data_IF_026151970730
#
_entry.id   IF_026151970730
#
_cell.length_a   1.000
_cell.length_b   1.000
_cell.length_c   1.000
_cell.angle_alpha   90.00
_cell.angle_beta   90.00
_cell.angle_gamma   90.00
#
_symmetry.space_group_name_H-M   'P 1'
#
loop_
_entity.id
_entity.type
_entity.pdbx_description
1 polymer ?
#
# COMPACT_ATOMS: atom_id res chain seq x y z
N UNK A 1 -1.34 10.38 22.86
CA UNK A 1 -2.31 10.43 22.04
C UNK A 1 -2.97 9.01 20.80
N UNK A 2 -3.76 8.87 21.21
CA UNK A 2 -4.22 7.51 20.53
C UNK A 2 -4.09 7.52 18.68
N UNK A 3 -3.65 6.16 18.85
CA UNK A 3 -3.10 6.12 17.55
C UNK A 3 -4.68 6.05 16.59
N UNK A 4 -4.59 6.28 15.31
CA UNK A 4 -5.20 5.80 14.44
C UNK A 4 -5.61 4.26 14.05
N UNK A 5 -6.71 4.17 13.75
CA UNK A 5 -6.77 2.74 12.94
C UNK A 5 -6.16 2.40 11.60
N UNK A 6 -5.63 0.78 11.62
CA UNK A 6 -4.94 0.50 10.61
C UNK A 6 -6.04 -0.46 9.72
N UNK A 7 -6.04 -0.26 8.73
CA UNK A 7 -7.60 -1.17 7.80
C UNK A 7 -6.75 -1.65 6.42
N UNK A 8 -6.54 -3.06 6.95
CA UNK A 8 -5.66 -3.79 5.90
C UNK A 8 -7.08 -4.54 5.25
N UNK A 9 -6.92 -4.62 3.83
CA UNK A 9 -7.78 -5.65 3.08
C UNK A 9 -6.57 -6.59 2.59
N UNK A 10 -6.79 -7.57 2.00
CA UNK A 10 -5.99 -8.97 2.07
C UNK A 10 -6.94 -9.69 0.87
N UNK A 11 -6.26 -10.23 0.09
CA UNK A 11 -7.63 -11.21 -0.96
C UNK A 11 -6.01 -11.43 -2.43
N UNK A 12 -6.63 -12.58 -2.74
CA UNK A 12 -6.46 -12.51 -4.03
C UNK A 12 -7.02 -11.76 -5.15
N UNK A 13 -5.83 -12.21 -6.37
CA UNK A 13 -6.64 -11.26 -7.64
C UNK A 13 -7.91 -11.69 -8.09
N UNK A 14 -8.82 -10.46 -8.46
CA UNK A 14 -10.07 -10.95 -8.50
C UNK A 14 -11.09 -10.79 -7.50
N UNK A 15 -10.55 -11.36 -5.79
CA UNK A 15 -11.57 -11.05 -4.78
C UNK A 15 -12.47 -9.94 -4.65
N UNK A 16 -12.48 -8.82 -5.36
CA UNK A 16 -13.09 -7.58 -5.02
C UNK A 16 -12.69 -6.93 -4.38
N UNK A 17 -11.37 -6.82 -4.02
CA UNK A 17 -10.26 -6.32 -2.96
C UNK A 17 -10.49 -4.77 -2.87
N UNK A 18 -10.21 -4.25 -4.51
CA UNK A 18 -9.81 -2.67 -5.22
C UNK A 18 -11.54 -2.18 -5.14
N UNK A 19 -12.51 -3.14 -5.26
CA UNK A 19 -13.61 -2.50 -4.94
C UNK A 19 -14.15 -2.16 -3.49
N UNK A 20 -13.67 -3.00 -2.93
CA UNK A 20 -13.84 -3.08 -1.38
C UNK A 20 -12.93 -1.21 -1.03
N UNK A 21 -11.96 -1.19 -1.47
CA UNK A 21 -11.30 -0.24 -0.54
C UNK A 21 -11.69 0.90 -1.37
N UNK A 22 -11.91 1.13 -2.92
CA UNK A 22 -12.38 2.31 -3.19
C UNK A 22 -13.68 3.21 -2.20
N UNK A 23 -14.67 1.83 -1.69
CA UNK A 23 -15.92 1.98 -1.16
C UNK A 23 -15.38 2.82 0.15
N UNK A 24 -14.60 2.05 0.71
CA UNK A 24 -14.52 2.86 1.96
C UNK A 24 -13.90 3.85 1.75
N UNK A 25 -12.47 4.44 0.98
CA UNK A 25 -11.76 5.29 0.84
C UNK A 25 -13.04 6.57 0.83
N UNK A 26 -13.90 6.41 -0.49
CA UNK A 26 -14.82 7.14 -0.71
C UNK A 26 -15.46 7.53 0.82
N UNK A 27 -15.83 6.68 1.77
CA UNK A 27 -16.75 7.00 2.78
C UNK A 27 -15.98 8.00 3.74
N UNK A 28 -14.43 7.53 3.98
CA UNK A 28 -13.94 8.28 4.85
C UNK A 28 -13.72 9.74 3.71
N UNK A 29 -13.43 10.35 2.80
CA UNK A 29 -13.27 11.25 2.29
C UNK A 29 -15.00 11.71 2.35
N UNK A 30 -16.18 11.56 2.30
CA UNK A 30 -17.37 11.98 2.32
C UNK A 30 -17.76 12.51 3.96
N UNK A 31 -16.90 11.94 4.94
CA UNK A 31 -17.42 12.18 6.28
C UNK A 31 -15.91 12.93 6.66
N UNK A 32 -15.08 13.59 5.49
CA UNK A 32 -13.77 14.10 5.89
C UNK A 32 -13.25 13.83 6.74
N UNK A 33 -12.37 12.45 6.65
CA UNK A 33 -11.64 11.61 8.16
C UNK A 33 -10.44 11.83 7.04
N UNK A 34 -9.76 12.28 7.38
CA UNK A 34 -7.96 12.12 6.72
C UNK A 34 -7.73 10.62 6.85
N UNK A 35 -7.28 10.22 5.85
CA UNK A 35 -6.89 8.39 5.62
C UNK A 35 -5.73 8.61 4.51
N UNK A 36 -4.53 7.82 5.00
CA UNK A 36 -3.73 7.41 3.57
C UNK A 36 -4.10 6.24 3.34
N UNK A 37 -3.77 6.23 2.04
CA UNK A 37 -4.00 4.67 1.49
C UNK A 37 -2.76 4.39 0.70
N UNK A 38 -2.31 3.24 0.91
CA UNK A 38 -0.96 2.43 0.18
C UNK A 38 -1.58 1.24 -0.31
N UNK A 39 -1.01 0.34 -0.83
CA UNK A 39 -1.02 -0.71 -1.59
C UNK A 39 0.75 -1.35 -1.20
N UNK A 40 0.93 -3.60 -1.42
CA UNK A 40 1.92 -3.98 -1.42
C UNK A 40 2.07 -4.73 -2.46
N UNK A 41 2.79 -4.65 -3.49
CA UNK A 41 3.62 -3.45 -3.12
C UNK A 41 3.25 -2.24 -4.15
N UNK A 42 3.83 -0.86 -3.50
CA UNK A 42 3.64 0.20 -4.09
C UNK A 42 2.81 1.19 -3.02
N UNK A 43 1.82 2.10 -3.39
CA UNK A 43 1.34 2.80 -2.50
C UNK A 43 1.77 4.50 -2.40
N UNK A 44 3.31 4.87 -2.88
CA UNK A 44 3.54 5.99 -2.76
C UNK A 44 4.54 6.18 -3.98
N UNK A 45 5.02 7.30 -4.19
CA UNK A 45 5.83 7.29 -5.38
C UNK A 45 7.23 6.62 -5.88
N UNK A 46 7.95 5.97 -4.60
CA UNK A 46 9.12 5.10 -4.48
C UNK A 46 8.80 3.77 -4.73
N UNK A 47 7.52 3.94 -3.86
CA UNK A 47 7.09 2.20 -3.93
C UNK A 47 6.15 1.49 -5.12
N UNK A 48 5.59 3.02 -5.89
CA UNK A 48 5.35 2.51 -7.20
C UNK A 48 6.72 2.69 -8.29
N UNK A 49 7.68 2.60 -8.06
CA UNK A 49 8.57 2.41 -8.95
C UNK A 49 9.33 1.20 -8.98
N UNK A 50 8.78 0.88 -7.66
CA UNK A 50 9.63 -0.50 -7.26
C UNK A 50 8.33 -1.81 -7.72
N UNK A 51 7.71 -1.48 -7.93
CA UNK A 51 6.19 -1.78 -8.39
C UNK A 51 6.14 -2.53 -9.56
N UNK A 52 6.66 -0.72 -10.55
CA UNK A 52 6.72 -1.53 -11.74
C UNK A 52 7.86 -1.96 -12.67
N UNK A 53 8.60 -2.23 -11.72
CA UNK A 53 10.29 -2.68 -11.87
C UNK A 53 9.63 -4.59 -11.53
N UNK A 54 8.66 -4.73 -10.29
CA UNK A 54 8.26 -6.31 -10.07
C UNK A 54 7.40 -6.94 -11.32
N UNK A 55 6.80 -5.82 -12.06
CA UNK A 55 5.47 -6.23 -12.80
C UNK A 55 6.04 -5.89 -14.07
N UNK A 56 7.34 -5.50 -14.10
CA UNK A 56 7.38 -6.06 -16.18
C UNK A 56 7.70 -7.45 -16.52
N UNK A 57 6.78 -7.17 -17.44
CA UNK A 57 6.83 -9.16 -18.19
C UNK A 57 8.23 -9.28 -18.78
N UNK A 58 9.41 -8.03 -18.88
CA UNK A 58 10.14 -8.47 -18.92
C UNK A 58 11.22 -8.70 -18.26
N UNK A 59 10.84 -8.28 -17.20
CA UNK A 59 12.21 -8.65 -15.93
C UNK A 59 12.13 -9.80 -15.99
N UNK A 60 13.45 -10.51 -15.87
CA UNK A 60 13.66 -12.03 -15.12
C UNK A 60 14.50 -12.30 -13.98
N UNK A 61 14.04 -11.92 -13.04
CA UNK A 61 14.48 -11.34 -11.90
C UNK A 61 14.63 -12.92 -11.09
N UNK A 62 15.78 -13.70 -10.07
CA UNK A 62 15.55 -14.85 -9.67
C UNK A 62 14.87 -14.36 -8.36
N UNK A 63 14.72 -15.12 -7.49
CA UNK A 63 13.82 -15.27 -6.53
C UNK A 63 14.14 -14.52 -5.41
N UNK A 64 15.15 -14.51 -5.13
CA UNK A 64 15.93 -13.56 -4.11
C UNK A 64 16.15 -12.31 -4.27
N UNK A 65 16.36 -11.86 -5.64
CA UNK A 65 15.91 -10.30 -6.35
C UNK A 65 14.62 -9.89 -5.89
N UNK A 66 13.32 -10.92 -6.02
CA UNK A 66 12.11 -10.51 -5.81
C UNK A 66 11.81 -10.01 -4.81
N UNK A 67 12.13 -11.32 -3.98
CA UNK A 67 11.79 -10.97 -2.62
C UNK A 67 12.37 -9.94 -1.99
N UNK A 68 14.15 -9.17 -2.52
CA UNK A 68 14.69 -7.74 -2.23
C UNK A 68 14.08 -6.60 -2.50
N UNK A 69 13.14 -6.63 -3.87
CA UNK A 69 11.92 -5.47 -4.02
C UNK A 69 10.67 -5.26 -3.93
N UNK A 70 10.33 -6.62 -3.57
CA UNK A 70 9.55 -6.19 -2.52
C UNK A 70 9.18 -5.88 -1.19
N UNK A 71 10.72 -6.34 -0.32
CA UNK A 71 11.23 -5.37 1.14
C UNK A 71 11.48 -4.43 0.51
N UNK A 72 11.98 -3.73 -0.58
CA UNK A 72 12.45 -2.55 -0.60
C UNK A 72 10.75 -1.51 -0.67
N UNK A 73 9.89 -2.25 -1.27
CA UNK A 73 8.78 -1.13 -1.52
C UNK A 73 8.36 -1.30 -0.24
N UNK A 74 8.48 -2.22 0.94
CA UNK A 74 7.68 -2.51 2.22
C UNK A 74 8.17 -1.31 2.83
N UNK A 75 9.57 -1.34 3.04
CA UNK A 75 10.29 -0.73 3.66
C UNK A 75 10.02 1.33 3.30
N UNK A 76 9.84 1.73 2.13
CA UNK A 76 9.13 3.15 1.61
C UNK A 76 7.99 2.89 2.35
N UNK A 77 7.17 1.56 2.38
CA UNK A 77 5.71 2.33 2.92
C UNK A 77 5.87 2.27 4.32
N UNK A 78 6.57 1.20 5.45
CA UNK A 78 6.80 1.77 6.83
C UNK A 78 7.54 3.00 7.46
N UNK A 79 8.31 3.85 6.31
CA UNK A 79 8.49 5.17 6.68
C UNK A 79 7.28 5.88 6.24
N UNK A 80 6.16 6.00 5.28
CA UNK A 80 5.42 6.55 5.62
C UNK A 80 4.34 6.36 6.42
N UNK A 81 4.04 4.92 7.02
CA UNK A 81 2.95 4.60 7.99
C UNK A 81 3.39 5.48 9.15
N UNK A 82 4.49 5.05 9.54
CA UNK A 82 5.67 5.95 10.82
C UNK A 82 5.26 7.13 11.23
N UNK A 83 5.29 8.03 9.52
CA UNK A 83 5.04 9.44 9.22
C UNK A 83 3.67 9.92 9.81
N UNK A 84 2.75 9.51 9.59
CA UNK A 84 1.23 9.49 9.43
C UNK A 84 0.68 8.85 10.31
N UNK A 85 1.08 7.98 10.87
CA UNK A 85 0.54 6.75 11.68
C UNK A 85 -0.23 7.52 13.39
N UNK A 86 -0.51 8.81 13.30
CA UNK A 86 -0.84 9.13 14.66
C UNK A 86 -1.64 10.42 14.48
N UNK A 87 -1.80 10.65 12.68
CA UNK A 87 -2.45 11.41 11.84
C UNK A 87 -3.50 11.31 11.44
N UNK A 88 -3.92 10.41 10.47
CA UNK A 88 -4.03 9.64 9.53
C UNK A 88 -4.39 7.94 9.63
N UNK A 89 -5.87 7.91 8.92
CA UNK A 89 -5.88 6.36 9.17
C UNK A 89 -5.09 5.38 7.43
N UNK A 90 -5.27 4.35 7.92
CA UNK A 90 -3.98 4.54 6.73
C UNK A 90 -4.91 2.66 6.24
#
# INVERSE_FOLDING_TARGET
MSKKPIIVFEGIEGSGKSHHISIVSKYLKNNKIDFLKIREPGGNPNSEKIRKIILNNKSNFNKNTDLLLYMAARSENISQIQKYFHKKII
#
